data_IF_419569904506
#
_entry.id   IF_419569904506
#
_cell.length_a   1.000
_cell.length_b   1.000
_cell.length_c   1.000
_cell.angle_alpha   90.00
_cell.angle_beta   90.00
_cell.angle_gamma   90.00
#
_symmetry.space_group_name_H-M   'P 1'
#
loop_
_entity.id
_entity.type
_entity.pdbx_description
1 polymer ?
#
# COMPACT_ATOMS: atom_id res chain seq x y z
N UNK A 1 -34.61 -28.20 -43.61
CA UNK A 1 -33.38 -27.45 -42.58
C UNK A 1 -33.91 -26.89 -41.16
N UNK A 2 -33.91 -27.76 -40.74
CA UNK A 2 -34.70 -27.60 -39.10
C UNK A 2 -34.62 -28.13 -37.46
N UNK A 3 -33.44 -28.77 -37.18
CA UNK A 3 -33.23 -28.89 -35.88
C UNK A 3 -31.87 -28.25 -35.54
N UNK A 4 -30.67 -29.12 -36.18
CA UNK A 4 -29.54 -28.93 -35.92
C UNK A 4 -28.75 -27.30 -36.12
N UNK A 5 -29.59 -26.38 -36.84
CA UNK A 5 -29.07 -25.47 -37.33
C UNK A 5 -29.43 -24.39 -36.01
N UNK A 6 -30.84 -24.54 -35.64
CA UNK A 6 -31.41 -23.54 -34.27
C UNK A 6 -30.68 -24.25 -33.17
N UNK A 7 -30.49 -25.84 -33.27
CA UNK A 7 -29.18 -25.85 -32.07
C UNK A 7 -27.95 -25.39 -32.24
N UNK A 8 -27.26 -25.15 -32.88
CA UNK A 8 -26.25 -24.80 -33.12
C UNK A 8 -26.16 -22.83 -33.08
N UNK A 9 -27.47 -22.27 -33.56
CA UNK A 9 -27.43 -21.01 -33.27
C UNK A 9 -27.68 -21.02 -31.78
N UNK A 10 -28.25 -21.27 -30.83
CA UNK A 10 -28.79 -21.37 -29.65
C UNK A 10 -27.75 -21.69 -28.52
N UNK A 11 -27.05 -23.01 -29.00
CA UNK A 11 -25.54 -22.84 -28.14
C UNK A 11 -24.88 -21.75 -28.34
N UNK A 12 -24.44 -21.40 -29.41
CA UNK A 12 -23.46 -20.19 -30.08
C UNK A 12 -23.90 -19.14 -29.05
N UNK A 13 -24.91 -18.56 -29.39
CA UNK A 13 -25.52 -17.79 -28.52
C UNK A 13 -25.16 -18.05 -27.13
N UNK A 14 -25.50 -18.48 -25.82
CA UNK A 14 -25.07 -19.06 -25.26
C UNK A 14 -24.11 -18.76 -24.65
N UNK A 15 -23.21 -19.53 -25.66
CA UNK A 15 -21.71 -19.96 -25.46
C UNK A 15 -21.00 -18.17 -25.18
N UNK A 16 -21.54 -17.45 -26.79
CA UNK A 16 -21.43 -16.32 -26.67
C UNK A 16 -21.85 -14.77 -25.61
N UNK A 17 -22.89 -15.58 -24.67
CA UNK A 17 -23.25 -14.20 -23.48
C UNK A 17 -22.58 -14.73 -22.44
N UNK A 18 -21.89 -16.48 -22.20
CA UNK A 18 -21.21 -16.69 -21.12
C UNK A 18 -20.01 -15.90 -21.46
N UNK A 19 -19.55 -16.10 -22.17
CA UNK A 19 -18.19 -15.59 -22.56
C UNK A 19 -17.90 -13.86 -22.18
N UNK A 20 -18.87 -12.95 -22.74
CA UNK A 20 -19.05 -11.63 -22.67
C UNK A 20 -19.44 -11.36 -20.88
N UNK A 21 -20.34 -12.53 -20.36
CA UNK A 21 -20.48 -12.55 -18.90
C UNK A 21 -18.97 -12.26 -18.66
N UNK A 22 -18.09 -13.29 -18.67
CA UNK A 22 -16.79 -13.77 -18.35
C UNK A 22 -15.75 -12.71 -18.40
N UNK A 23 -15.92 -12.59 -19.43
CA UNK A 23 -15.18 -10.69 -19.96
C UNK A 23 -14.90 -9.86 -19.29
N UNK A 24 -16.23 -9.90 -18.72
CA UNK A 24 -17.19 -8.29 -18.29
C UNK A 24 -16.57 -8.18 -16.40
N UNK A 25 -16.74 -9.91 -16.03
CA UNK A 25 -16.45 -10.17 -14.64
C UNK A 25 -14.53 -9.86 -14.60
N UNK A 26 -13.77 -10.88 -15.71
CA UNK A 26 -12.64 -10.28 -15.68
C UNK A 26 -11.88 -8.81 -15.40
N UNK A 27 -12.58 -8.08 -16.55
CA UNK A 27 -11.95 -6.98 -16.37
C UNK A 27 -12.55 -5.71 -14.92
N UNK A 28 -13.51 -6.17 -14.75
CA UNK A 28 -14.13 -5.61 -13.31
C UNK A 28 -12.96 -5.95 -12.35
N UNK A 29 -12.48 -6.94 -12.07
CA UNK A 29 -11.76 -7.77 -10.89
C UNK A 29 -10.49 -7.11 -11.49
N UNK A 30 -9.55 -6.61 -13.12
CA UNK A 30 -9.14 -6.01 -12.98
C UNK A 30 -8.58 -4.65 -12.61
N UNK A 31 -9.48 -4.35 -12.45
CA UNK A 31 -9.90 -2.76 -12.09
C UNK A 31 -10.03 -2.16 -10.97
N UNK A 32 -10.89 -3.50 -9.85
CA UNK A 32 -10.79 -3.34 -9.00
C UNK A 32 -9.09 -3.66 -8.07
N UNK A 33 -8.58 -4.25 -8.63
CA UNK A 33 -7.50 -5.17 -8.06
C UNK A 33 -6.18 -3.20 -8.78
N UNK A 34 -6.22 -3.10 -9.66
CA UNK A 34 -6.17 -1.62 -9.97
C UNK A 34 -6.15 -0.14 -9.11
N UNK A 35 -7.04 -0.47 -8.59
CA UNK A 35 -8.05 0.46 -7.73
C UNK A 35 -7.57 0.36 -6.16
N UNK A 36 -7.45 -1.15 -5.34
CA UNK A 36 -7.17 -1.08 -4.09
C UNK A 36 -5.55 -1.01 -4.52
N UNK A 37 -4.91 -1.28 -5.62
CA UNK A 37 -3.29 -1.01 -5.06
C UNK A 37 -2.94 0.16 -5.40
N UNK A 38 -3.85 1.16 -6.18
CA UNK A 38 -3.46 2.70 -6.41
C UNK A 38 -3.74 2.83 -4.55
N UNK A 39 -5.05 2.65 -3.85
CA UNK A 39 -5.29 3.44 -2.81
C UNK A 39 -4.51 2.69 -1.87
N UNK A 40 -3.64 1.54 -1.54
CA UNK A 40 -2.99 1.02 -0.44
C UNK A 40 -1.38 1.97 -0.77
N UNK A 41 -1.25 2.45 -1.82
CA UNK A 41 0.17 3.36 -1.62
C UNK A 41 -0.69 4.73 -1.81
N UNK A 42 -1.27 5.07 -2.10
CA UNK A 42 -1.45 6.06 -1.53
C UNK A 42 -2.02 6.56 -0.38
N UNK A 43 -2.61 5.56 0.72
CA UNK A 43 -2.51 5.56 1.98
C UNK A 43 -0.87 5.82 2.48
N UNK A 44 0.04 4.92 2.43
CA UNK A 44 1.53 4.96 2.57
C UNK A 44 1.83 6.46 2.05
N UNK A 45 1.87 6.90 1.25
CA UNK A 45 2.17 8.02 0.89
C UNK A 45 1.64 9.58 1.44
N UNK A 46 0.67 9.42 1.88
CA UNK A 46 -0.69 10.22 2.99
C UNK A 46 0.42 9.81 4.43
N UNK A 47 0.96 9.00 5.06
CA UNK A 47 1.37 8.60 6.20
C UNK A 47 2.96 9.26 6.07
N UNK A 48 3.71 8.81 4.96
CA UNK A 48 4.80 9.18 5.11
C UNK A 48 4.93 11.50 5.06
N UNK A 49 3.76 11.58 4.46
CA UNK A 49 4.00 13.12 3.94
C UNK A 49 3.49 13.52 5.24
N UNK A 50 2.75 12.90 6.32
CA UNK A 50 2.22 13.57 7.88
C UNK A 50 3.68 13.25 8.88
N UNK A 51 4.68 12.42 8.58
CA UNK A 51 5.94 12.12 9.00
C UNK A 51 7.07 13.30 9.03
N UNK A 52 7.25 13.85 7.33
CA UNK A 52 7.51 15.05 6.95
C UNK A 52 7.22 16.21 7.95
N UNK A 53 5.54 16.60 7.69
CA UNK A 53 4.84 17.74 8.56
C UNK A 53 5.42 17.65 10.01
N UNK A 54 5.24 16.43 10.15
CA UNK A 54 5.53 16.22 12.12
C UNK A 54 6.96 16.32 12.04
N UNK A 55 7.91 16.27 11.29
CA UNK A 55 9.26 16.41 11.60
C UNK A 55 9.66 17.68 11.17
N UNK A 56 9.03 18.66 10.52
CA UNK A 56 9.20 20.06 10.38
C UNK A 56 8.97 21.08 11.66
N UNK A 57 7.44 20.22 12.01
CA UNK A 57 6.94 20.90 13.22
C UNK A 57 7.73 20.81 14.62
N UNK A 58 8.37 19.34 14.69
CA UNK A 58 9.08 19.58 15.86
C UNK A 58 10.21 20.33 15.63
N UNK A 59 11.01 20.32 15.17
CA UNK A 59 12.30 21.37 14.76
C UNK A 59 11.77 22.81 15.23
N UNK A 60 10.17 23.03 14.58
CA UNK A 60 10.31 24.15 15.03
C UNK A 60 10.35 24.50 16.68
N UNK A 61 9.05 23.71 17.26
CA UNK A 61 9.16 23.76 18.88
C UNK A 61 10.28 23.09 19.39
N UNK A 62 11.37 22.47 19.27
CA UNK A 62 12.99 22.06 19.40
C UNK A 62 13.42 23.42 19.48
N UNK A 63 13.30 24.35 18.28
CA UNK A 63 14.03 25.34 18.21
C UNK A 63 13.38 26.63 19.15
N UNK A 64 12.28 26.85 19.22
CA UNK A 64 11.68 27.73 20.41
C UNK A 64 12.20 26.99 21.52
N UNK A 65 11.84 25.88 22.26
CA UNK A 65 12.71 25.40 23.37
C UNK A 65 14.10 25.44 24.00
N UNK A 66 14.82 24.86 22.67
CA UNK A 66 16.12 25.55 22.98
C UNK A 66 16.47 27.20 23.68
N UNK A 67 15.65 27.90 23.69
CA UNK A 67 15.57 29.21 23.72
C UNK A 67 15.12 29.41 25.25
N UNK A 68 14.29 28.32 25.79
CA UNK A 68 13.33 28.58 26.86
C UNK A 68 13.25 27.64 28.22
N UNK A 69 13.47 26.36 27.79
CA UNK A 69 13.58 25.08 28.38
C UNK A 69 15.17 24.24 28.40
N UNK A 70 15.50 23.40 29.43
CA UNK A 70 16.68 22.18 29.49
C UNK A 70 16.22 21.37 29.66
N UNK A 71 14.95 21.13 29.04
CA UNK A 71 14.19 19.62 29.90
C UNK A 71 14.09 18.74 28.26
N UNK A 72 14.27 17.09 28.52
CA UNK A 72 14.20 16.04 27.76
C UNK A 72 12.68 16.39 26.79
N UNK A 73 12.17 16.86 27.22
CA UNK A 73 10.62 16.85 26.75
C UNK A 73 10.44 18.45 26.15
N UNK A 74 9.99 18.10 25.05
CA UNK A 74 9.81 20.01 24.43
C UNK A 74 8.27 20.18 24.52
N UNK A 75 7.74 21.12 25.14
CA UNK A 75 6.41 21.30 25.28
C UNK A 75 5.69 21.70 24.17
N UNK A 76 4.48 20.83 23.63
CA UNK A 76 4.15 21.62 22.67
C UNK A 76 4.53 20.83 21.34
N UNK A 77 5.51 19.94 21.44
CA UNK A 77 5.68 18.99 20.16
C UNK A 77 4.62 18.03 20.01
N UNK A 78 4.17 18.07 18.37
CA UNK A 78 3.40 17.88 18.22
C UNK A 78 3.39 15.90 18.45
N UNK A 79 2.09 15.30 17.89
CA UNK A 79 2.19 13.92 18.15
C UNK A 79 2.70 12.78 17.29
N UNK A 80 3.51 12.01 16.87
CA UNK A 80 3.73 11.38 15.90
C UNK A 80 3.10 10.70 15.30
N UNK A 81 2.63 10.90 14.17
CA UNK A 81 1.78 9.85 13.28
C UNK A 81 2.08 8.73 13.52
N UNK A 82 0.77 8.19 13.75
CA UNK A 82 0.57 6.68 14.77
C UNK A 82 0.52 5.40 13.11
N UNK A 83 1.62 4.27 13.27
CA UNK A 83 1.85 3.49 12.30
C UNK A 83 -0.08 2.31 12.31
N UNK A 84 -0.76 2.30 13.55
CA UNK A 84 -1.70 2.22 13.28
C UNK A 84 -3.19 2.65 12.98
N UNK A 85 -3.26 4.07 12.57
CA UNK A 85 -3.54 4.79 11.72
C UNK A 85 -3.62 4.22 9.71
N UNK A 86 -2.21 3.69 9.77
CA UNK A 86 -1.64 3.26 8.10
C UNK A 86 -2.35 2.32 8.52
N UNK A 87 -1.68 1.18 9.31
CA UNK A 87 -2.66 -0.13 9.33
C UNK A 87 -4.22 -0.40 9.07
N UNK A 88 -4.89 0.54 10.09
CA UNK A 88 -6.59 0.91 9.71
C UNK A 88 -6.91 1.26 8.20
N UNK A 89 -5.72 2.11 7.46
CA UNK A 89 -6.00 2.42 5.98
C UNK A 89 -5.88 1.54 4.88
N UNK A 90 -4.65 0.90 5.27
CA UNK A 90 -3.98 -0.32 4.48
C UNK A 90 -5.43 -1.70 4.45
N UNK A 91 -5.52 -1.55 5.59
CA UNK A 91 -7.04 -2.85 5.78
C UNK A 91 -8.26 -2.67 5.03
N UNK A 92 -8.51 -1.25 5.08
CA UNK A 92 -9.54 -0.49 4.43
C UNK A 92 -9.71 -0.74 2.53
N UNK A 93 -8.45 -0.38 2.52
CA UNK A 93 -8.06 0.14 0.96
C UNK A 93 -7.85 -1.47 0.11
N UNK A 94 -7.27 -2.81 1.05
CA UNK A 94 -7.47 -3.72 0.92
C UNK A 94 -8.71 -4.47 1.09
N UNK A 95 -9.55 -4.03 1.37
CA UNK A 95 -10.81 -4.89 1.74
C UNK A 95 -11.64 -5.44 0.63
N UNK A 96 -11.23 -4.98 -0.69
CA UNK A 96 -11.68 -5.37 -2.07
C UNK A 96 -10.91 -6.46 -2.55
N UNK A 97 -10.05 -7.06 -1.93
CA UNK A 97 -9.18 -8.12 -2.46
C UNK A 97 -9.46 -9.33 -1.89
N UNK A 98 -9.69 -10.79 -2.88
CA UNK A 98 -10.15 -11.43 -3.11
C UNK A 98 -8.93 -12.42 -2.98
N UNK A 99 -8.91 -13.82 -2.33
CA UNK A 99 -8.42 -15.18 -2.43
C UNK A 99 -6.96 -14.80 -2.47
N UNK A 100 -5.84 -15.21 -2.62
CA UNK A 100 -4.04 -15.15 -3.18
C UNK A 100 -4.06 -13.61 -2.36
N UNK A 101 -5.03 -12.42 -2.98
CA UNK A 101 -4.09 -11.59 -2.97
C UNK A 101 -4.54 -10.68 -1.35
N UNK A 102 -5.43 -11.75 -1.08
CA UNK A 102 -5.87 -11.26 0.81
C UNK A 102 -4.27 -11.44 1.62
N UNK A 103 -3.90 -12.49 1.19
CA UNK A 103 -2.37 -12.89 2.19
C UNK A 103 -1.48 -11.88 1.64
N UNK A 104 -1.52 -11.55 0.37
CA UNK A 104 -0.70 -10.35 0.55
C UNK A 104 -0.49 -8.83 0.89
N UNK A 105 -1.84 -8.65 0.99
CA UNK A 105 -2.49 -7.68 2.42
C UNK A 105 -2.03 -7.83 3.86
N UNK A 106 -2.27 -9.31 4.21
CA UNK A 106 -1.39 -9.76 5.83
C UNK A 106 0.08 -9.25 5.97
N UNK A 107 0.65 -9.08 4.84
CA UNK A 107 1.91 -9.83 4.07
C UNK A 107 2.57 -7.58 4.14
N UNK A 108 2.01 -7.11 3.75
CA UNK A 108 1.51 -5.66 3.22
C UNK A 108 1.74 -4.99 4.81
N UNK A 109 0.52 -5.26 5.59
CA UNK A 109 0.80 -4.48 6.93
C UNK A 109 1.36 -5.30 7.97
N UNK A 110 2.20 -6.39 7.83
CA UNK A 110 3.07 -6.58 8.50
C UNK A 110 4.45 -5.57 8.33
N UNK A 111 4.99 -5.72 7.16
CA UNK A 111 6.01 -5.22 6.90
C UNK A 111 5.67 -3.44 7.23
N UNK A 112 4.45 -3.07 7.15
CA UNK A 112 4.41 -1.80 7.71
C UNK A 112 4.66 -1.39 8.62
N UNK A 113 3.87 -2.28 9.67
CA UNK A 113 4.68 -2.49 11.06
C UNK A 113 6.15 -2.53 11.50
N UNK A 114 6.44 -3.35 10.99
CA UNK A 114 7.86 -3.61 10.73
C UNK A 114 8.83 -2.60 10.61
N UNK A 115 8.48 -1.62 9.88
CA UNK A 115 8.92 -0.11 9.22
C UNK A 115 8.80 1.22 10.74
N UNK A 116 8.15 0.63 11.86
CA UNK A 116 7.62 1.79 13.01
C UNK A 116 9.22 1.81 13.21
N UNK A 117 9.60 2.94 13.51
CA UNK A 117 10.65 3.39 15.12
C UNK A 117 10.14 3.11 16.41
N UNK A 118 11.36 2.71 17.39
CA UNK A 118 10.68 2.07 18.13
C UNK A 118 10.95 2.94 19.10
N UNK A 119 11.62 4.20 18.75
CA UNK A 119 11.69 5.79 19.55
C UNK A 119 11.25 6.79 19.53
N UNK A 120 10.26 6.78 20.52
CA UNK A 120 9.49 8.60 20.41
C UNK A 120 10.19 9.66 20.98
N UNK A 121 11.01 9.66 21.58
CA UNK A 121 11.56 10.73 22.85
C UNK A 121 12.85 10.69 22.53
N UNK A 122 13.58 10.45 21.90
CA UNK A 122 15.10 11.50 21.49
C UNK A 122 15.59 12.00 20.66
N UNK A 123 16.68 13.22 20.76
CA UNK A 123 17.16 13.64 19.37
C UNK A 123 18.07 12.99 18.41
N UNK A 124 18.10 11.46 18.53
CA UNK A 124 18.96 10.55 17.37
C UNK A 124 17.45 10.25 16.38
N UNK A 125 16.39 10.92 16.35
CA UNK A 125 15.20 10.02 15.99
C UNK A 125 14.86 10.58 14.53
N UNK A 126 15.78 11.69 13.89
CA UNK A 126 15.24 11.82 12.64
C UNK A 126 15.53 10.85 11.48
N UNK A 127 16.67 10.37 11.88
CA UNK A 127 17.66 8.85 11.28
C UNK A 127 16.32 8.40 11.07
N UNK A 128 15.79 7.83 12.34
CA UNK A 128 14.95 6.67 12.08
C UNK A 128 13.73 6.92 11.52
N UNK A 129 12.98 8.07 11.57
CA UNK A 129 11.97 8.40 10.81
C UNK A 129 11.97 8.56 9.16
N UNK A 130 13.14 9.13 8.92
CA UNK A 130 13.89 9.12 7.48
C UNK A 130 13.68 7.21 6.91
N UNK A 131 14.70 6.69 8.00
CA UNK A 131 14.43 5.32 7.53
C UNK A 131 13.18 4.34 7.92
N UNK A 132 12.42 5.43 8.35
CA UNK A 132 10.72 4.73 8.32
C UNK A 132 10.40 5.21 7.04
N UNK A 133 10.35 5.91 6.77
CA UNK A 133 10.02 7.03 5.47
C UNK A 133 10.53 5.96 3.93
N UNK A 134 11.43 5.56 4.30
CA UNK A 134 12.28 5.02 2.94
C UNK A 134 11.79 3.64 3.43
N UNK A 135 11.83 2.69 4.24
CA UNK A 135 11.29 1.27 4.47
C UNK A 135 9.66 1.45 3.64
N UNK A 136 9.00 2.36 4.25
CA UNK A 136 7.46 2.88 3.28
C UNK A 136 7.57 2.84 1.95
N UNK A 137 8.27 3.58 1.95
CA UNK A 137 8.12 4.03 0.50
C UNK A 137 8.95 2.80 -0.64
N UNK A 138 10.37 1.73 0.12
CA UNK A 138 10.15 0.73 -0.79
C UNK A 138 8.89 0.06 -0.73
N UNK A 139 7.99 -0.24 -0.12
CA UNK A 139 6.80 -0.68 0.29
C UNK A 139 5.54 -0.60 -1.04
N UNK A 140 5.89 0.26 -1.00
CA UNK A 140 4.90 1.09 -2.00
C UNK A 140 5.57 1.02 -3.74
N UNK A 141 6.88 0.64 -3.55
CA UNK A 141 7.81 0.37 -4.61
C UNK A 141 6.81 -1.02 -5.06
N UNK A 142 7.60 -2.00 -4.02
CA UNK A 142 7.27 -3.35 -4.14
C UNK A 142 5.39 -3.87 -4.90
N UNK A 143 4.52 -2.89 -3.60
CA UNK A 143 3.30 -2.70 -4.11
C UNK A 143 3.09 -2.00 -5.65
N UNK A 144 3.66 -1.65 -6.20
CA UNK A 144 3.17 -0.79 -7.31
C UNK A 144 3.85 -1.78 -8.27
N UNK A 145 5.15 -2.90 -7.93
CA UNK A 145 5.26 -3.78 -9.26
C UNK A 145 4.60 -5.05 -8.83
N UNK A 146 3.99 -5.19 -7.53
CA UNK A 146 3.16 -6.56 -7.89
C UNK A 146 1.54 -6.78 -8.41
N UNK A 147 1.54 -7.81 -8.99
CA UNK A 147 0.15 -8.16 -9.99
C UNK A 147 -0.81 -8.14 -9.39
N UNK A 148 -1.22 -8.37 -8.27
CA UNK A 148 -2.20 -7.84 -7.40
C UNK A 148 -3.60 -9.25 -7.26
N UNK A 149 -2.46 -10.42 -8.25
CA UNK A 149 -2.68 -11.69 -8.40
C UNK A 149 -2.30 -12.80 -7.29
N UNK A 150 -0.62 -12.61 -7.23
CA UNK A 150 -0.05 -13.85 -6.29
C UNK A 150 -0.30 -13.35 -4.59
N UNK A 151 -0.10 -14.35 -3.94
CA UNK A 151 -0.38 -14.28 -2.71
C UNK A 151 0.74 -13.33 -2.01
N UNK A 152 2.08 -13.41 -2.36
CA UNK A 152 3.16 -12.90 -1.58
C UNK A 152 3.55 -11.23 -2.78
N UNK A 153 4.25 -10.17 -2.36
CA UNK A 153 4.69 -9.34 -2.50
C UNK A 153 6.07 -9.31 -3.64
N UNK A 154 6.13 -9.04 -4.63
CA UNK A 154 7.93 -8.99 -5.13
C UNK A 154 8.84 -8.59 -4.22
N UNK A 155 9.51 -9.47 -3.91
CA UNK A 155 10.79 -9.57 -3.43
C UNK A 155 12.01 -8.11 -4.13
N UNK A 156 12.93 -7.62 -3.80
CA UNK A 156 14.09 -6.55 -4.47
C UNK A 156 14.50 -7.20 -5.21
N UNK A 157 14.93 -8.79 -5.08
CA UNK A 157 15.76 -9.11 -6.02
C UNK A 157 15.04 -9.82 -7.35
N UNK A 158 13.44 -9.86 -7.04
CA UNK A 158 12.64 -9.83 -8.37
C UNK A 158 12.60 -8.90 -9.45
N UNK A 159 12.49 -7.46 -8.55
CA UNK A 159 12.62 -6.53 -9.30
C UNK A 159 14.40 -5.86 -10.21
N UNK A 160 15.02 -6.79 -9.35
CA UNK A 160 16.55 -5.74 -9.75
C UNK A 160 16.99 -6.93 -11.23
N UNK A 161 16.48 -8.24 -11.26
CA UNK A 161 16.54 -8.77 -12.56
C UNK A 161 15.51 -8.38 -13.82
N UNK A 162 14.05 -7.70 -13.20
CA UNK A 162 13.30 -7.32 -14.41
C UNK A 162 14.68 -5.82 -15.29
N UNK A 163 14.79 -4.96 -14.31
CA UNK A 163 15.84 -3.75 -14.95
C UNK A 163 16.47 -4.56 -15.56
N UNK A 164 17.52 -5.84 -15.38
CA UNK A 164 18.88 -5.59 -16.25
C UNK A 164 18.52 -6.83 -17.73
N UNK A 165 16.98 -7.43 -17.76
CA UNK A 165 16.90 -7.45 -19.24
C UNK A 165 15.92 -6.90 -20.26
N UNK A 166 15.78 -5.57 -19.69
CA UNK A 166 14.94 -4.71 -20.63
C UNK A 166 15.92 -3.76 -21.33
#
# INVERSE_FOLDING_TARGET
MELEEVFGVLISAFAGSLAAVLVSFWIEANRQRGRAKADLIYAISRHCERLGQYSSEFWAAEAFARTKFQGSVIPGAPEKPSIRILEAALLSAGSSMVGDAKMALAQIVKLAKEAESQSPENREVIAEWEAEASRLNDLAILIGQWDGRKAALPTPADLGHAAVMS
#
